data_IF_808947892087
#
_entry.id   IF_808947892087
#
_cell.length_a   1.000
_cell.length_b   1.000
_cell.length_c   1.000
_cell.angle_alpha   90.00
_cell.angle_beta   90.00
_cell.angle_gamma   90.00
#
_symmetry.space_group_name_H-M   'P 1'
#
loop_
_entity.id
_entity.type
_entity.pdbx_description
1 polymer ?
#
# COMPACT_ATOMS: atom_id res chain seq x y z
N UNK A 1 -8.22 30.96 3.05
CA UNK A 1 -7.23 29.91 2.58
C UNK A 1 -8.41 28.88 2.90
N UNK A 2 -9.25 27.99 1.96
CA UNK A 2 -9.92 27.19 2.09
C UNK A 2 -9.50 26.53 2.03
N UNK A 3 -9.80 25.56 3.27
CA UNK A 3 -9.38 24.24 3.84
C UNK A 3 -9.87 22.98 2.52
N UNK A 4 -9.68 22.50 1.45
CA UNK A 4 -10.03 21.56 0.74
C UNK A 4 -10.22 20.07 0.97
N UNK A 5 -11.39 19.90 0.56
CA UNK A 5 -12.08 18.57 0.60
C UNK A 5 -11.62 17.84 1.34
N UNK A 6 -13.15 17.28 2.30
CA UNK A 6 -12.99 16.31 3.08
C UNK A 6 -11.93 14.94 3.00
N UNK A 7 -11.27 15.73 4.40
CA UNK A 7 -10.19 14.65 4.73
C UNK A 7 -10.32 13.07 4.93
N UNK A 8 -10.38 12.13 3.85
CA UNK A 8 -10.85 11.11 4.11
C UNK A 8 -9.27 9.87 5.00
N UNK A 9 -9.31 8.76 5.55
CA UNK A 9 -8.80 8.19 5.82
C UNK A 9 -8.07 7.11 5.35
N UNK A 10 -7.97 7.09 3.67
CA UNK A 10 -7.35 6.12 2.70
C UNK A 10 -6.70 7.01 1.91
N UNK A 11 -5.88 5.90 0.91
CA UNK A 11 -5.56 6.10 -0.30
C UNK A 11 -5.98 6.83 -1.88
N UNK A 12 -5.60 7.19 -1.84
CA UNK A 12 -6.18 7.65 -3.57
C UNK A 12 -6.56 6.85 -4.16
N UNK A 13 -6.05 5.68 -4.62
CA UNK A 13 -6.62 4.66 -5.18
C UNK A 13 -7.58 4.11 -4.60
N UNK A 14 -7.82 4.23 -3.24
CA UNK A 14 -9.19 3.69 -2.34
C UNK A 14 -10.13 4.24 -2.68
N UNK A 15 -9.70 5.48 -2.55
CA UNK A 15 -11.00 6.77 -3.07
C UNK A 15 -11.20 7.02 -4.36
N UNK A 16 -10.59 6.27 -5.62
CA UNK A 16 -11.11 6.33 -6.83
C UNK A 16 -12.15 5.31 -7.33
N UNK A 17 -11.74 4.09 -6.11
CA UNK A 17 -12.82 2.80 -6.45
C UNK A 17 -14.13 3.13 -5.75
N UNK A 18 -14.07 4.06 -4.89
CA UNK A 18 -15.28 3.80 -3.72
C UNK A 18 -16.10 4.82 -4.22
N UNK A 19 -15.14 6.08 -5.52
CA UNK A 19 -15.89 7.12 -6.17
C UNK A 19 -16.83 6.52 -7.31
N UNK A 20 -15.87 5.39 -7.77
CA UNK A 20 -16.67 5.09 -9.17
C UNK A 20 -17.78 4.05 -8.58
N UNK A 21 -17.81 3.55 -7.53
CA UNK A 21 -19.29 2.48 -6.68
C UNK A 21 -20.14 3.49 -6.37
N UNK A 22 -20.01 4.66 -5.53
CA UNK A 22 -20.58 5.91 -5.16
C UNK A 22 -22.40 5.79 -5.99
N UNK A 23 -21.98 5.87 -6.98
CA UNK A 23 -23.49 6.06 -7.70
C UNK A 23 -24.30 4.72 -7.95
N UNK A 24 -23.75 3.34 -8.05
CA UNK A 24 -24.13 2.02 -8.08
C UNK A 24 -25.04 1.96 -6.73
N UNK A 25 -24.06 2.27 -5.88
CA UNK A 25 -24.80 1.60 -4.23
C UNK A 25 -25.98 2.85 -3.73
N UNK A 26 -25.44 4.08 -4.12
CA UNK A 26 -26.71 5.18 -3.56
C UNK A 26 -27.98 4.71 -4.50
N UNK A 27 -27.90 4.32 -5.74
CA UNK A 27 -29.12 4.26 -6.71
C UNK A 27 -30.28 3.09 -6.33
N UNK A 28 -28.97 2.05 -5.72
CA UNK A 28 -29.73 0.82 -5.39
C UNK A 28 -29.96 1.02 -3.79
N UNK A 29 -29.66 1.42 -2.56
CA UNK A 29 -29.69 1.59 -1.46
C UNK A 29 -29.97 2.66 -0.71
N UNK A 30 -29.96 4.02 -1.19
CA UNK A 30 -30.39 5.01 -0.69
C UNK A 30 -28.93 5.45 0.02
N UNK A 31 -27.87 4.70 -0.25
CA UNK A 31 -26.83 5.29 1.09
C UNK A 31 -25.56 5.76 -0.20
N UNK A 32 -25.15 7.17 0.70
CA UNK A 32 -23.99 7.55 0.25
C UNK A 32 -22.63 6.22 0.77
N UNK A 33 -21.91 5.66 -0.17
CA UNK A 33 -21.14 4.90 -0.23
C UNK A 33 -19.71 5.37 1.01
N UNK A 34 -19.45 6.74 1.04
CA UNK A 34 -18.32 7.33 1.45
C UNK A 34 -18.71 7.72 2.57
N UNK A 35 -19.97 8.27 3.07
CA UNK A 35 -20.59 8.54 4.35
C UNK A 35 -20.56 7.43 5.41
N UNK A 36 -21.12 6.37 4.68
CA UNK A 36 -20.90 4.70 5.79
C UNK A 36 -19.80 4.78 5.89
N UNK A 37 -18.68 4.83 5.16
CA UNK A 37 -17.31 4.33 5.43
C UNK A 37 -16.61 4.93 6.13
N UNK A 38 -17.19 6.17 6.26
CA UNK A 38 -16.53 7.47 7.03
C UNK A 38 -17.04 7.61 8.49
N UNK A 39 -18.34 7.03 8.91
CA UNK A 39 -19.31 7.23 10.00
C UNK A 39 -20.51 6.37 9.88
N UNK A 40 -20.12 5.24 10.21
CA UNK A 40 -21.22 3.99 10.31
C UNK A 40 -22.20 4.07 11.30
N UNK A 41 -21.57 5.16 12.31
CA UNK A 41 -22.41 5.46 13.63
C UNK A 41 -24.00 5.91 13.00
N UNK A 42 -23.95 7.11 12.53
CA UNK A 42 -25.31 7.65 11.57
C UNK A 42 -26.49 7.09 10.65
N UNK A 43 -25.51 5.71 10.51
CA UNK A 43 -26.48 4.63 10.07
C UNK A 43 -27.34 3.61 10.58
N UNK A 44 -26.56 3.46 12.17
CA UNK A 44 -27.42 2.40 13.02
C UNK A 44 -28.75 2.22 13.08
N UNK A 45 -29.33 3.50 13.16
CA UNK A 45 -30.86 3.36 13.47
C UNK A 45 -31.70 3.25 12.37
N UNK A 46 -30.64 2.93 11.09
CA UNK A 46 -31.86 3.06 9.38
C UNK A 46 -31.79 1.13 9.98
N UNK A 47 -33.19 0.39 9.98
CA UNK A 47 -33.63 -0.65 9.54
C UNK A 47 -32.92 -1.46 8.50
N UNK A 48 -32.54 -2.56 9.05
CA UNK A 48 -31.88 -4.16 8.35
C UNK A 48 -30.52 -3.50 7.70
N UNK A 49 -29.97 -2.70 8.80
CA UNK A 49 -28.29 -1.60 8.39
C UNK A 49 -27.33 -2.75 7.86
N UNK A 50 -27.64 -3.86 8.66
CA UNK A 50 -26.54 -4.87 9.24
C UNK A 50 -26.61 -5.58 7.38
N UNK A 51 -27.57 -6.43 7.13
CA UNK A 51 -28.22 -6.84 6.10
C UNK A 51 -27.77 -5.88 4.54
N UNK A 52 -28.19 -4.51 4.58
CA UNK A 52 -27.95 -3.81 3.84
C UNK A 52 -26.29 -3.63 3.66
N UNK A 53 -25.60 -3.60 4.11
CA UNK A 53 -23.80 -3.23 4.30
C UNK A 53 -23.39 -4.48 3.58
N UNK A 54 -23.96 -5.93 4.26
CA UNK A 54 -23.35 -7.24 3.72
C UNK A 54 -23.89 -7.26 2.27
N UNK A 55 -25.28 -6.69 1.70
CA UNK A 55 -24.80 -6.50 0.28
C UNK A 55 -24.43 -5.62 -0.42
N UNK A 56 -23.85 -4.55 0.28
CA UNK A 56 -22.66 -3.04 -0.50
C UNK A 56 -21.71 -3.92 -0.43
N UNK A 57 -21.23 -4.69 0.10
CA UNK A 57 -19.90 -5.31 0.55
C UNK A 57 -20.13 -6.53 -0.52
N UNK A 58 -21.02 -7.57 -0.83
CA UNK A 58 -20.67 -7.96 -2.07
C UNK A 58 -20.97 -7.38 -3.54
N UNK A 59 -21.44 -6.37 -3.51
CA UNK A 59 -21.45 -5.51 -4.18
C UNK A 59 -19.85 -4.86 -5.01
N UNK A 60 -19.15 -4.68 -4.04
CA UNK A 60 -17.80 -3.88 -4.12
C UNK A 60 -16.90 -5.14 -4.55
N UNK A 61 -17.26 -6.18 -3.61
CA UNK A 61 -16.30 -7.39 -3.76
C UNK A 61 -16.43 -8.03 -5.48
N UNK A 62 -17.78 -8.03 -5.57
CA UNK A 62 -18.19 -8.93 -7.24
C UNK A 62 -17.41 -7.36 -8.51
N UNK A 63 -17.69 -6.25 -8.04
CA UNK A 63 -17.28 -4.96 -9.16
C UNK A 63 -15.60 -5.26 -8.95
N UNK A 64 -14.82 -5.36 -7.79
CA UNK A 64 -13.55 -5.39 -8.30
C UNK A 64 -13.08 -6.73 -8.49
N UNK A 65 -13.46 -7.94 -8.34
CA UNK A 65 -13.40 -9.44 -8.87
C UNK A 65 -13.87 -9.08 -10.12
N UNK A 66 -14.17 -8.46 -11.20
CA UNK A 66 -14.89 -8.47 -12.72
C UNK A 66 -14.13 -7.55 -13.24
N UNK A 67 -13.33 -6.25 -12.15
CA UNK A 67 -12.53 -5.22 -12.69
C UNK A 67 -10.99 -6.03 -12.62
N UNK A 68 -10.38 -6.19 -11.98
CA UNK A 68 -9.61 -7.46 -11.87
C UNK A 68 -9.67 -8.50 -13.22
N UNK A 69 -10.77 -9.23 -13.28
CA UNK A 69 -10.60 -10.18 -14.23
C UNK A 69 -10.49 -9.70 -15.56
N UNK A 70 -11.02 -8.26 -15.61
CA UNK A 70 -10.44 -7.68 -16.92
C UNK A 70 -8.76 -7.06 -17.08
N UNK A 71 -8.11 -7.17 -16.23
CA UNK A 71 -6.77 -6.54 -15.95
C UNK A 71 -5.71 -7.79 -16.16
N UNK A 72 -5.95 -9.32 -16.79
CA UNK A 72 -5.23 -9.79 -16.62
C UNK A 72 -3.55 -9.84 -17.29
N UNK A 73 -3.70 -9.58 -18.09
CA UNK A 73 -2.62 -9.13 -18.52
C UNK A 73 -1.49 -8.34 -17.98
N UNK A 74 -1.88 -7.36 -17.47
CA UNK A 74 -1.37 -6.09 -16.70
C UNK A 74 -0.99 -7.51 -15.05
N UNK A 75 -1.67 -8.20 -14.43
CA UNK A 75 -1.56 -9.27 -13.40
C UNK A 75 -0.31 -9.90 -14.33
N UNK A 76 -0.38 -10.37 -15.37
CA UNK A 76 0.87 -10.58 -15.76
C UNK A 76 2.34 -10.30 -15.92
N UNK A 77 2.00 -8.73 -16.39
CA UNK A 77 3.06 -7.98 -16.38
C UNK A 77 3.91 -7.62 -15.17
N UNK A 78 2.47 -7.34 -13.70
CA UNK A 78 3.08 -7.74 -12.31
C UNK A 78 3.73 -8.66 -11.90
N UNK A 79 3.41 -9.74 -12.34
CA UNK A 79 3.89 -10.89 -11.55
C UNK A 79 6.16 -10.93 -12.27
N UNK A 80 5.61 -10.33 -13.35
CA UNK A 80 6.89 -10.67 -13.82
C UNK A 80 7.97 -9.40 -13.94
N UNK A 81 7.38 -8.26 -13.63
CA UNK A 81 8.18 -7.73 -13.00
C UNK A 81 8.37 -7.91 -11.38
N UNK A 82 7.35 -8.01 -10.45
CA UNK A 82 7.75 -8.47 -8.89
C UNK A 82 8.83 -9.50 -9.43
N UNK A 83 8.92 -10.61 -9.78
CA UNK A 83 9.97 -11.48 -9.90
C UNK A 83 11.35 -10.95 -10.44
N UNK A 84 10.99 -10.15 -11.40
CA UNK A 84 12.49 -9.37 -11.53
C UNK A 84 13.02 -8.35 -10.75
N UNK A 85 12.11 -7.91 -9.50
CA UNK A 85 12.12 -6.79 -8.58
C UNK A 85 12.67 -7.73 -7.46
N UNK A 86 11.98 -8.60 -7.32
CA UNK A 86 12.28 -9.77 -5.89
C UNK A 86 14.14 -9.95 -6.68
N UNK A 87 14.48 -10.53 -7.77
CA UNK A 87 15.76 -11.02 -8.34
C UNK A 87 16.89 -9.92 -7.58
N UNK A 88 16.47 -8.49 -8.63
CA UNK A 88 17.26 -7.68 -7.97
C UNK A 88 17.67 -7.07 -7.04
N UNK A 89 16.07 -7.28 -6.03
CA UNK A 89 16.53 -6.88 -4.60
C UNK A 89 17.41 -7.94 -3.41
N UNK A 90 16.81 -9.03 -3.92
CA UNK A 90 17.96 -9.93 -3.29
C UNK A 90 19.33 -10.22 -3.56
N UNK A 91 19.30 -9.67 -4.77
CA UNK A 91 21.35 -9.59 -5.12
C UNK A 91 21.80 -8.52 -4.29
N UNK A 92 21.04 -7.31 -4.90
CA UNK A 92 21.59 -5.93 -4.09
C UNK A 92 21.59 -6.34 -2.13
N UNK A 93 20.65 -6.71 -1.83
CA UNK A 93 21.01 -7.23 -0.77
C UNK A 93 22.02 -7.71 -0.13
N UNK A 94 22.58 -8.92 -0.88
CA UNK A 94 23.60 -9.78 -0.27
C UNK A 94 24.63 -8.55 -0.65
N UNK A 95 24.78 -7.82 -1.81
CA UNK A 95 25.93 -7.09 -2.20
C UNK A 95 26.16 -6.16 -1.06
N UNK A 96 25.24 -5.98 -0.61
CA UNK A 96 24.98 -4.36 0.63
C UNK A 96 25.82 -5.25 1.79
N UNK A 97 25.19 -6.09 2.22
CA UNK A 97 25.44 -6.64 3.36
C UNK A 97 26.67 -7.07 3.33
N UNK A 98 27.46 -7.73 2.31
CA UNK A 98 29.02 -7.80 2.28
C UNK A 98 29.95 -6.94 2.09
N UNK A 99 29.45 -5.70 1.19
CA UNK A 99 30.10 -4.37 1.29
C UNK A 99 30.32 -4.22 2.56
N UNK A 100 28.78 -3.74 3.62
CA UNK A 100 29.20 -3.01 4.94
C UNK A 100 29.80 -3.98 6.14
N UNK A 101 30.10 -5.01 5.85
CA UNK A 101 30.80 -5.95 6.61
C UNK A 101 32.29 -5.64 6.60
N UNK A 102 32.11 -5.70 4.87
CA UNK A 102 33.93 -5.60 4.83
C UNK A 102 34.47 -3.91 5.51
N UNK A 103 33.81 -2.94 5.28
CA UNK A 103 33.73 -1.89 5.38
C UNK A 103 33.81 -1.36 7.41
N UNK A 104 33.24 -2.17 7.81
CA UNK A 104 32.80 -1.86 9.26
C UNK A 104 31.74 -0.81 9.23
N UNK A 105 30.72 -1.15 8.13
CA UNK A 105 29.18 -0.33 8.17
C UNK A 105 28.28 -1.09 8.71
N UNK A 106 27.57 -0.30 9.48
CA UNK A 106 26.29 -1.06 10.02
C UNK A 106 25.06 -0.69 9.21
N UNK A 107 24.22 -1.95 8.82
CA UNK A 107 23.23 -1.96 8.00
C UNK A 107 22.01 -2.06 9.32
N UNK A 108 21.06 -0.91 9.17
CA UNK A 108 19.90 -0.93 9.79
C UNK A 108 18.83 -1.17 9.22
N UNK A 109 17.36 -1.60 9.92
CA UNK A 109 16.28 -1.72 10.13
C UNK A 109 15.32 -0.53 10.21
N UNK A 110 15.33 0.26 9.87
CA UNK A 110 14.37 1.50 11.12
C UNK A 110 12.79 1.68 10.39
N UNK A 111 12.36 1.67 11.34
CA UNK A 111 10.71 1.58 11.04
C UNK A 111 11.02 3.17 10.96
N UNK A 112 11.30 4.17 10.80
CA UNK A 112 11.21 5.58 10.27
C UNK A 112 12.86 6.10 10.63
N UNK A 113 13.13 6.85 9.91
CA UNK A 113 13.96 8.10 10.08
C UNK A 113 13.71 9.34 9.37
N UNK A 114 13.52 10.62 10.31
CA UNK A 114 13.42 11.90 10.23
C UNK A 114 14.42 12.30 9.37
N UNK A 115 14.77 12.80 8.30
CA UNK A 115 15.39 13.12 6.98
C UNK A 115 15.01 14.62 6.52
N UNK A 116 15.82 14.94 5.89
CA UNK A 116 15.06 16.12 4.80
C UNK A 116 15.49 15.45 3.11
N UNK A 117 14.29 14.94 2.90
CA UNK A 117 14.34 14.04 1.41
C UNK A 117 14.36 15.48 0.79
N UNK A 118 14.42 16.58 0.38
CA UNK A 118 14.91 17.96 -0.55
C UNK A 118 16.24 17.32 -1.12
N UNK A 119 17.05 17.15 0.00
CA UNK A 119 18.82 16.98 -0.59
C UNK A 119 19.21 15.79 -0.90
N UNK A 120 18.53 14.69 -1.06
CA UNK A 120 18.91 13.02 -1.37
C UNK A 120 18.73 12.91 -2.97
N UNK A 121 19.95 12.05 -3.28
CA UNK A 121 19.17 11.89 -4.76
C UNK A 121 19.26 10.34 -4.81
N UNK A 122 17.99 9.95 -5.39
CA UNK A 122 17.42 8.85 -5.72
C UNK A 122 17.65 8.53 -7.17
N UNK A 123 17.80 7.45 -7.22
CA UNK A 123 18.52 6.32 -7.92
C UNK A 123 17.48 5.07 -8.28
N UNK A 124 16.57 5.05 -8.68
CA UNK A 124 15.64 3.67 -9.88
C UNK A 124 16.73 2.41 -10.56
N UNK A 125 15.97 1.50 -9.90
CA UNK A 125 17.39 0.44 -10.28
C UNK A 125 16.21 -0.87 -10.79
N UNK A 126 16.27 -1.29 -11.76
CA UNK A 126 15.80 -2.09 -12.35
C UNK A 126 16.54 -3.87 -12.97
N UNK A 127 17.69 -3.28 -12.92
CA UNK A 127 18.60 -4.38 -12.97
C UNK A 127 19.74 -4.59 -12.36
N UNK A 128 20.52 -5.41 -12.17
CA UNK A 128 22.21 -5.14 -11.72
C UNK A 128 23.20 -5.59 -12.88
N UNK A 129 23.88 -4.80 -12.90
CA UNK A 129 24.87 -4.59 -14.01
C UNK A 129 26.64 -3.78 -13.31
N UNK A 130 27.63 -4.30 -14.03
CA UNK A 130 28.93 -4.06 -13.37
C UNK A 130 28.97 -2.55 -12.66
N UNK A 131 28.65 -1.55 -12.86
CA UNK A 131 28.32 -0.03 -12.80
C UNK A 131 27.24 0.07 -11.85
N UNK A 132 26.68 -0.35 -11.83
CA UNK A 132 25.81 -0.84 -10.17
C UNK A 132 26.39 -1.30 -9.19
N UNK A 133 26.77 -2.23 -9.33
CA UNK A 133 28.17 -2.82 -8.54
C UNK A 133 29.54 -1.57 -8.08
N UNK A 134 29.66 -0.80 -9.15
CA UNK A 134 30.81 -0.27 -8.93
C UNK A 134 30.46 0.90 -8.08
N UNK A 135 29.08 1.37 -8.19
CA UNK A 135 28.18 2.49 -7.76
C UNK A 135 27.83 2.15 -5.92
N UNK A 136 26.79 0.99 -6.15
CA UNK A 136 26.92 0.93 -4.79
C UNK A 136 28.47 0.49 -3.85
N UNK A 137 29.34 -0.03 -4.44
CA UNK A 137 30.67 -0.43 -3.69
C UNK A 137 31.26 1.05 -3.03
N UNK A 138 31.08 2.40 -4.30
CA UNK A 138 31.45 3.71 -3.32
C UNK A 138 30.34 4.45 -2.41
N UNK A 139 29.22 4.09 -2.59
CA UNK A 139 28.04 4.82 -1.77
C UNK A 139 28.49 4.07 -0.64
N UNK A 140 28.43 2.82 -0.25
CA UNK A 140 29.04 1.60 1.18
C UNK A 140 30.19 1.97 1.28
N UNK A 141 31.30 2.89 1.32
CA UNK A 141 32.59 2.86 1.26
C UNK A 141 32.67 4.36 1.95
N UNK A 142 31.87 5.19 1.63
CA UNK A 142 31.15 6.56 1.93
C UNK A 142 30.74 6.60 2.45
N UNK A 143 29.23 6.01 3.30
CA UNK A 143 28.31 5.71 4.21
C UNK A 143 28.79 5.74 6.00
N UNK A 144 28.34 6.44 6.28
CA UNK A 144 28.63 5.96 8.52
C UNK A 144 27.47 4.76 8.62
N UNK A 145 26.52 4.56 7.81
CA UNK A 145 25.38 3.41 7.91
C UNK A 145 24.26 3.37 6.61
N UNK A 146 23.99 1.95 6.31
CA UNK A 146 23.00 2.29 5.35
C UNK A 146 21.68 1.54 6.36
N UNK A 147 20.49 2.28 6.02
CA UNK A 147 19.29 2.24 6.29
C UNK A 147 18.25 1.37 5.22
N UNK A 148 18.04 -0.19 5.61
CA UNK A 148 17.10 -1.00 4.57
C UNK A 148 15.94 -0.79 4.67
N UNK A 149 15.23 -0.18 4.07
CA UNK A 149 13.53 0.25 4.02
C UNK A 149 12.94 -0.67 3.11
N UNK A 150 13.75 -2.10 2.53
CA UNK A 150 12.89 -2.80 1.95
C UNK A 150 11.24 -3.57 2.18
N UNK A 151 10.99 -3.58 1.38
CA UNK A 151 9.53 -4.58 1.98
C UNK A 151 8.97 -4.94 1.44
N UNK A 152 8.13 -6.40 1.77
CA UNK A 152 7.51 -7.18 0.59
C UNK A 152 5.97 -7.04 0.75
N UNK A 153 5.65 -6.71 -0.77
CA UNK A 153 4.69 -7.20 -1.24
C UNK A 153 4.15 -8.09 -2.09
N UNK A 154 3.11 -9.12 -1.14
CA UNK A 154 2.35 -10.52 -1.51
C UNK A 154 3.75 -10.96 -0.89
N UNK A 155 4.64 -11.67 -2.22
CA UNK A 155 5.81 -12.57 -2.19
C UNK A 155 6.97 -11.77 -2.58
N UNK A 156 6.79 -10.64 -3.42
CA UNK A 156 8.07 -10.17 -3.75
C UNK A 156 8.59 -8.90 -2.63
N UNK A 157 10.20 -8.89 -2.79
CA UNK A 157 11.09 -7.87 -2.41
C UNK A 157 11.04 -7.01 -3.25
N UNK A 158 11.08 -5.57 -2.79
CA UNK A 158 10.97 -4.76 -2.89
C UNK A 158 11.85 -4.20 -2.30
N UNK A 159 13.25 -3.66 -2.93
CA UNK A 159 14.38 -2.86 -2.44
C UNK A 159 14.29 -2.22 -1.87
N UNK A 160 14.47 -1.01 -1.47
CA UNK A 160 15.15 0.47 -0.88
C UNK A 160 15.71 0.57 -0.08
N UNK A 161 16.86 1.22 -0.55
CA UNK A 161 18.20 1.74 0.53
C UNK A 161 18.93 3.15 0.68
N UNK A 162 18.77 3.44 1.88
CA UNK A 162 19.47 5.15 2.11
C UNK A 162 20.90 4.32 2.66
N UNK A 163 21.92 4.70 1.77
CA UNK A 163 22.95 5.06 2.16
C UNK A 163 23.62 6.73 2.82
N UNK A 164 23.59 6.73 4.25
CA UNK A 164 23.86 7.81 4.55
C UNK A 164 25.47 7.76 4.90
N UNK A 165 25.76 9.58 4.75
CA UNK A 165 27.32 9.57 4.96
C UNK A 165 27.66 11.77 4.48
N UNK A 166 28.35 11.82 4.38
CA UNK A 166 28.73 13.70 4.02
C UNK A 166 26.66 13.69 2.57
N UNK A 167 27.06 13.02 2.25
CA UNK A 167 25.66 13.34 0.97
C UNK A 167 24.96 11.86 1.38
N UNK A 168 23.33 11.78 1.50
CA UNK A 168 22.52 11.31 1.42
C UNK A 168 22.20 10.72 -0.34
N UNK A 169 22.15 9.04 0.06
CA UNK A 169 22.04 8.37 -1.70
C UNK A 169 20.70 7.17 -1.08
N UNK A 170 19.69 7.42 -2.06
CA UNK A 170 18.49 6.51 -1.70
C UNK A 170 18.71 5.56 -3.29
N UNK A 171 18.69 4.14 -2.83
CA UNK A 171 18.77 3.28 -4.38
C UNK A 171 16.98 2.47 -3.74
N UNK A 172 16.61 2.73 -4.77
CA UNK A 172 14.66 1.95 -4.99
C UNK A 172 14.50 1.03 -6.09
N UNK A 173 14.28 -0.02 -5.95
CA UNK A 173 13.99 -0.94 -6.76
C UNK A 173 12.92 -0.80 -7.57
N UNK A 174 12.59 0.21 -8.32
CA UNK A 174 11.27 0.48 -9.04
C UNK A 174 10.48 -1.10 -9.56
N UNK A 175 9.32 -1.21 -9.22
CA UNK A 175 8.13 -1.67 -9.90
C UNK A 175 7.85 -0.36 -10.91
N UNK A 176 7.57 -1.03 -12.25
CA UNK A 176 6.80 -0.44 -12.78
C UNK A 176 5.50 -0.14 -12.49
N UNK A 177 4.64 1.15 -12.90
CA UNK A 177 3.16 1.53 -12.49
C UNK A 177 2.01 0.35 -13.05
N UNK A 178 1.42 0.19 -12.50
CA UNK A 178 0.57 -1.55 -12.83
C UNK A 178 -0.90 -1.08 -12.58
N UNK A 179 -1.63 -1.05 -13.19
CA UNK A 179 -3.33 -0.92 -12.91
C UNK A 179 -3.65 -1.90 -12.23
N UNK A 180 -3.35 -3.07 -12.34
CA UNK A 180 -3.87 -4.46 -11.57
C UNK A 180 -3.23 -4.34 -10.16
N UNK A 181 -1.98 -3.77 -9.54
CA UNK A 181 -1.24 -3.25 -8.19
C UNK A 181 -2.21 -2.40 -7.84
N UNK A 182 -2.39 -1.18 -8.49
CA UNK A 182 -3.28 0.17 -7.78
C UNK A 182 -4.28 -0.48 -7.68
N UNK A 183 -5.15 -1.49 -8.53
CA UNK A 183 -6.19 -1.98 -7.24
C UNK A 183 -6.40 -3.01 -6.43
N UNK A 184 -5.47 -3.89 -6.76
CA UNK A 184 -5.17 -5.07 -5.89
C UNK A 184 -4.72 -4.08 -4.47
N UNK A 185 -4.10 -2.97 -4.17
CA UNK A 185 -4.13 -2.27 -3.31
C UNK A 185 -5.28 -1.18 -2.34
N UNK A 186 -5.87 -0.77 -3.37
CA UNK A 186 -6.96 0.08 -2.56
C UNK A 186 -7.62 -0.86 -2.72
N UNK A 187 -8.04 -2.22 -2.78
CA UNK A 187 -8.89 -3.26 -2.56
C UNK A 187 -8.80 -3.62 -1.36
N UNK A 188 -7.23 -4.17 -0.62
CA UNK A 188 -6.78 -4.42 0.52
C UNK A 188 -7.07 -3.33 1.28
N UNK A 189 -6.95 -2.20 1.07
CA UNK A 189 -7.37 -0.89 1.75
C UNK A 189 -9.30 -0.88 2.42
N UNK A 190 -10.04 -0.98 1.13
CA UNK A 190 -11.02 -0.46 1.17
C UNK A 190 -11.60 -2.60 2.15
N UNK A 191 -11.25 -2.89 1.41
CA UNK A 191 -11.90 -4.52 2.73
C UNK A 191 -11.36 -4.13 4.25
N UNK A 192 -10.24 -3.76 4.34
CA UNK A 192 -10.24 -3.84 6.02
C UNK A 192 -11.16 -2.38 6.24
N UNK A 193 -11.63 -1.46 5.70
CA UNK A 193 -12.61 -0.38 5.74
C UNK A 193 -13.48 -0.84 6.30
N UNK A 194 -14.58 -1.75 5.26
CA UNK A 194 -15.38 -2.35 4.92
C UNK A 194 -15.67 -3.53 5.98
N UNK A 195 -14.61 -4.20 6.63
CA UNK A 195 -14.51 -4.81 8.03
C UNK A 195 -14.73 -4.19 9.40
N UNK A 196 -13.84 -3.37 9.34
CA UNK A 196 -14.46 -2.21 10.73
C UNK A 196 -16.07 -1.91 10.88
N UNK A 197 -16.23 -1.51 9.87
CA UNK A 197 -17.77 -0.54 9.38
C UNK A 197 -18.81 -2.31 9.65
N UNK A 198 -19.04 -3.46 9.47
CA UNK A 198 -19.60 -4.87 9.47
C UNK A 198 -19.46 -4.73 11.24
N UNK A 199 -17.43 -4.62 11.41
CA UNK A 199 -17.78 -5.14 13.30
C UNK A 199 -18.21 -4.12 14.06
N UNK A 200 -18.26 -3.25 13.30
CA UNK A 200 -19.53 -1.93 13.97
C UNK A 200 -20.65 -2.34 14.34
N UNK A 201 -21.18 -2.31 13.26
CA UNK A 201 -22.81 -2.90 12.90
C UNK A 201 -23.24 -4.04 13.96
N UNK A 202 -22.47 -5.10 13.54
CA UNK A 202 -22.61 -6.34 14.58
C UNK A 202 -22.77 -6.08 16.07
N UNK A 203 -21.81 -5.07 16.49
CA UNK A 203 -21.25 -5.07 18.14
C UNK A 203 -22.55 -3.92 18.63
N UNK A 204 -23.62 -3.39 17.41
CA UNK A 204 -24.23 -3.20 17.78
C UNK A 204 -25.71 -3.40 18.13
N UNK A 205 -25.71 -4.47 16.91
CA UNK A 205 -26.77 -5.35 17.37
C UNK A 205 -27.10 -6.28 18.59
N UNK A 206 -25.78 -6.74 18.78
CA UNK A 206 -25.72 -7.09 20.49
C UNK A 206 -25.92 -6.86 21.39
N UNK A 207 -25.93 -5.47 21.43
CA UNK A 207 -26.28 -4.73 22.78
C UNK A 207 -27.88 -4.15 22.94
N UNK A 208 -28.86 -4.23 22.10
CA UNK A 208 -29.61 -4.00 21.66
C UNK A 208 -30.39 -5.44 21.94
N UNK A 209 -29.77 -6.55 22.11
CA UNK A 209 -30.32 -8.01 22.75
C UNK A 209 -30.22 -8.72 24.51
N UNK A 210 -29.03 -7.85 24.56
CA UNK A 210 -28.55 -7.89 26.46
C UNK A 210 -29.64 -6.70 27.18
N UNK A 211 -30.09 -5.64 26.29
CA UNK A 211 -31.14 -5.10 26.93
C UNK A 211 -32.45 -5.07 26.88
N UNK A 212 -32.74 -6.58 26.41
CA UNK A 212 -34.25 -6.93 26.19
C UNK A 212 -35.01 -8.25 26.75
N UNK A 213 -33.60 -8.67 27.31
CA UNK A 213 -33.82 -9.84 28.41
C UNK A 213 -33.94 -9.10 29.62
#
# INVERSE_FOLDING_TARGET
MAEDANEVPWSENANDLIESLAPVINDKYGIALKDILINPAFYVSKKDIETTFSSIREEVDDYVATTMKGLEDEKKNFEKDGLKCDVVTKQLAQSIAMLAKQNNIPVIKPVSIDRNVDNEEVIYVNNIDSGLTALITKLAAASSFVADFSTTYKTYSLGQWLFDGQKNYVINVSMEQNSYMDLDQANDELKMIMDNVEGYFKSQGSADEEQKA
#
